data_IF_431441027410
#
_entry.id   IF_431441027410
#
_cell.length_a   1.000
_cell.length_b   1.000
_cell.length_c   1.000
_cell.angle_alpha   90.00
_cell.angle_beta   90.00
_cell.angle_gamma   90.00
#
_symmetry.space_group_name_H-M   'P 1'
#
loop_
_entity.id
_entity.type
_entity.pdbx_description
1 polymer ?
#
# COMPACT_ATOMS: atom_id res chain seq x y z
N UNK A 1 14.01 -6.30 21.37
CA UNK A 1 12.81 -6.09 21.10
C UNK A 1 11.41 -5.19 21.56
N UNK A 2 11.34 -4.46 20.37
CA UNK A 2 10.58 -3.33 20.71
C UNK A 2 8.86 -3.81 20.52
N UNK A 3 7.98 -3.54 21.05
CA UNK A 3 6.36 -3.33 21.22
C UNK A 3 6.13 -2.43 19.86
N UNK A 4 5.88 -3.40 18.74
CA UNK A 4 5.70 -2.33 17.51
C UNK A 4 6.83 -2.94 15.84
N UNK A 5 7.03 -3.50 15.62
CA UNK A 5 7.17 -3.72 14.56
C UNK A 5 6.19 -4.90 13.74
N UNK A 6 5.33 -4.32 13.11
CA UNK A 6 4.63 -4.77 11.72
C UNK A 6 5.92 -4.74 10.29
N UNK A 7 5.54 -6.27 9.58
CA UNK A 7 6.01 -6.52 9.09
C UNK A 7 4.75 -5.85 7.77
N UNK A 8 5.87 -5.96 6.37
CA UNK A 8 5.07 -5.76 4.99
C UNK A 8 4.21 -6.45 4.86
N UNK A 9 3.96 -7.89 5.31
CA UNK A 9 2.47 -8.38 4.88
C UNK A 9 1.60 -8.07 5.70
N UNK A 10 1.70 -7.33 7.10
CA UNK A 10 0.53 -7.01 7.46
C UNK A 10 0.35 -5.79 7.22
N UNK A 11 1.20 -4.88 7.02
CA UNK A 11 0.56 -3.55 6.62
C UNK A 11 0.06 -3.32 5.12
N UNK A 12 0.22 -4.89 4.19
CA UNK A 12 -0.67 -4.94 2.90
C UNK A 12 -1.94 -5.56 2.96
N UNK A 13 -1.80 -6.16 4.37
CA UNK A 13 -3.32 -6.76 4.75
C UNK A 13 -4.39 -5.59 5.62
N UNK A 14 -3.82 -4.56 6.46
CA UNK A 14 -4.88 -4.13 7.06
C UNK A 14 -5.10 -2.96 5.95
N UNK A 15 -4.28 -2.43 4.58
CA UNK A 15 -4.57 -1.43 4.18
C UNK A 15 -5.46 -1.83 2.52
N UNK A 16 -5.30 -3.23 2.32
CA UNK A 16 -6.26 -3.70 1.07
C UNK A 16 -7.68 -3.26 1.34
N UNK A 17 -8.16 -3.57 2.30
CA UNK A 17 -9.65 -3.01 2.52
C UNK A 17 -9.98 -1.75 2.49
N UNK A 18 -9.04 -0.46 3.27
CA UNK A 18 -9.16 0.86 2.33
C UNK A 18 -8.70 1.18 1.37
N UNK A 19 -8.21 0.55 0.34
CA UNK A 19 -7.74 0.56 -1.09
C UNK A 19 -9.45 0.29 -1.82
N UNK A 20 -9.67 -0.69 -1.44
CA UNK A 20 -11.10 -1.66 -1.80
C UNK A 20 -12.09 -0.70 -2.00
N UNK A 21 -11.92 0.32 -1.13
CA UNK A 21 -13.14 1.54 -0.66
C UNK A 21 -12.81 2.87 -1.63
N UNK A 22 -11.38 3.00 -1.82
CA UNK A 22 -11.28 4.36 -2.36
C UNK A 22 -11.68 4.66 -3.97
N UNK A 23 -11.07 6.16 -3.61
CA UNK A 23 -11.50 6.78 -5.21
C UNK A 23 -10.08 6.40 -6.02
N UNK A 24 -10.51 5.89 -7.25
CA UNK A 24 -9.07 5.91 -8.26
C UNK A 24 -8.23 6.78 -8.61
N UNK A 25 -7.71 7.73 -7.66
CA UNK A 25 -7.38 8.70 -8.37
C UNK A 25 -5.74 9.39 -8.00
N UNK A 26 -4.83 9.91 -7.98
CA UNK A 26 -3.46 9.61 -7.81
C UNK A 26 -3.56 10.34 -6.48
N UNK A 27 -4.30 11.69 -6.78
CA UNK A 27 -4.54 12.33 -4.75
C UNK A 27 -5.48 11.94 -4.35
N UNK A 28 -6.36 11.25 -4.51
CA UNK A 28 -7.31 10.33 -3.43
C UNK A 28 -6.15 9.01 -2.95
N UNK A 29 -5.56 8.56 -3.83
CA UNK A 29 -4.63 7.47 -3.27
C UNK A 29 -3.58 7.93 -2.50
N UNK A 30 -3.38 8.68 -2.43
CA UNK A 30 -1.73 9.68 -1.38
C UNK A 30 -2.76 9.99 -0.36
N UNK A 31 -3.98 10.46 -0.32
CA UNK A 31 -4.50 11.24 0.72
C UNK A 31 -4.66 10.16 1.95
N UNK A 32 -5.64 8.83 0.84
CA UNK A 32 -5.47 7.98 2.06
C UNK A 32 -4.18 7.21 2.17
N UNK A 33 -3.28 6.69 1.59
CA UNK A 33 -2.17 6.55 2.40
C UNK A 33 -1.53 7.18 3.43
N UNK A 34 -1.54 8.51 3.66
CA UNK A 34 -0.94 9.39 4.43
C UNK A 34 -2.37 9.39 5.60
N UNK A 35 -3.55 9.28 5.21
CA UNK A 35 -4.48 8.86 6.41
C UNK A 35 -4.60 7.83 7.17
N UNK A 36 -3.81 6.80 6.29
CA UNK A 36 -3.38 5.42 6.50
C UNK A 36 -2.56 5.62 7.81
N UNK A 37 -1.60 5.99 6.96
CA UNK A 37 -0.32 6.04 7.69
C UNK A 37 -0.16 6.48 9.73
N UNK A 38 -1.07 8.15 9.41
CA UNK A 38 -1.79 8.83 10.78
C UNK A 38 -1.98 8.07 11.79
N UNK A 39 -3.67 7.17 10.82
CA UNK A 39 -4.30 6.36 11.62
C UNK A 39 -3.49 5.36 12.46
N UNK A 40 -2.82 4.95 11.85
CA UNK A 40 -1.81 3.63 12.02
C UNK A 40 -0.60 3.92 13.08
N UNK A 41 -0.08 5.27 13.16
CA UNK A 41 1.06 5.66 13.62
C UNK A 41 2.34 5.22 12.94
N UNK A 42 2.20 5.36 11.43
CA UNK A 42 3.48 4.38 10.87
C UNK A 42 4.35 5.88 9.89
N UNK A 43 5.21 5.68 10.10
CA UNK A 43 6.04 6.50 8.68
C UNK A 43 5.75 5.98 7.39
N UNK A 44 5.69 6.62 6.21
CA UNK A 44 4.94 6.56 4.72
C UNK A 44 6.13 5.43 4.19
N UNK A 45 7.14 5.16 4.67
CA UNK A 45 8.07 4.87 4.07
C UNK A 45 7.84 3.48 4.48
N UNK A 46 7.29 2.86 5.61
CA UNK A 46 6.69 1.77 6.40
C UNK A 46 5.43 1.29 5.61
N UNK A 47 4.59 1.82 4.81
CA UNK A 47 3.43 1.31 4.19
C UNK A 47 3.95 1.47 2.67
N UNK A 48 4.82 2.41 2.00
CA UNK A 48 4.83 2.45 0.58
C UNK A 48 5.75 1.74 -0.38
N UNK A 49 7.13 1.35 1.06
CA UNK A 49 8.05 0.35 0.67
C UNK A 49 7.12 -1.18 0.16
N UNK A 50 6.75 -2.12 0.90
CA UNK A 50 5.59 -2.90 0.95
C UNK A 50 4.96 -2.87 0.03
N UNK A 51 4.13 -1.59 -0.16
CA UNK A 51 3.19 -1.66 -1.69
C UNK A 51 3.83 -1.74 -2.71
N UNK A 52 5.23 -0.87 -2.77
CA UNK A 52 5.50 -0.73 -3.84
C UNK A 52 6.44 -2.53 -4.39
N UNK A 53 6.90 -3.31 -3.71
CA UNK A 53 7.30 -4.26 -3.62
C UNK A 53 6.27 -5.01 -4.40
N UNK A 54 4.96 -4.94 -3.38
CA UNK A 54 3.47 -6.38 -4.28
C UNK A 54 3.05 -5.59 -5.35
N UNK A 55 3.25 -4.43 -5.70
CA UNK A 55 2.71 -4.12 -6.97
C UNK A 55 3.13 -3.79 -8.12
N UNK A 56 4.90 -3.45 -7.76
CA UNK A 56 5.98 -3.20 -9.00
C UNK A 56 6.76 -4.42 -8.94
N UNK A 57 7.20 -5.16 -8.23
CA UNK A 57 8.38 -6.17 -7.77
C UNK A 57 9.53 -5.50 -7.41
N UNK A 58 9.56 -4.11 -7.16
CA UNK A 58 10.99 -3.09 -7.09
C UNK A 58 10.60 -2.15 -5.70
N UNK A 59 11.82 -1.43 -5.24
CA UNK A 59 11.45 -0.75 -4.13
C UNK A 59 11.14 0.59 -4.67
N UNK A 60 11.98 0.97 -5.65
CA UNK A 60 11.68 2.40 -6.15
C UNK A 60 10.74 2.28 -7.07
N UNK A 61 9.89 3.54 -7.41
CA UNK A 61 8.80 3.74 -8.21
C UNK A 61 8.69 5.13 -8.16
N UNK A 62 7.82 5.86 -8.90
CA UNK A 62 7.37 7.00 -8.79
C UNK A 62 6.51 7.56 -7.70
N UNK A 63 5.97 8.46 -7.32
CA UNK A 63 4.87 8.54 -6.25
C UNK A 63 4.06 7.37 -6.08
N UNK A 64 4.01 7.06 -4.94
CA UNK A 64 3.29 5.83 -4.75
C UNK A 64 1.26 5.68 -5.25
N UNK A 65 1.00 7.18 -4.82
CA UNK A 65 -0.45 7.44 -5.57
C UNK A 65 -0.54 7.41 -6.94
N UNK A 66 0.86 8.01 -7.35
CA UNK A 66 0.71 7.71 -8.94
C UNK A 66 0.59 6.63 -9.48
N UNK A 67 1.73 5.51 -9.05
CA UNK A 67 1.60 4.34 -9.74
C UNK A 67 0.72 3.69 -9.73
N UNK A 68 -0.26 4.02 -8.14
CA UNK A 68 -1.14 2.61 -8.27
C UNK A 68 -2.56 3.60 -8.84
N UNK A 69 -2.97 4.67 -9.32
CA UNK A 69 -3.63 5.40 -10.15
C UNK A 69 -3.14 5.03 -11.68
N UNK A 70 -2.10 4.52 -12.45
CA UNK A 70 -1.45 3.96 -13.35
C UNK A 70 -1.59 2.54 -13.52
N UNK A 71 -1.20 2.10 -12.80
CA UNK A 71 -1.68 0.44 -12.48
C UNK A 71 -3.44 0.14 -12.77
N UNK A 72 -3.98 1.18 -11.97
CA UNK A 72 -5.37 0.89 -11.86
C UNK A 72 -6.17 0.09 -11.12
N UNK A 73 -7.23 -0.18 -10.60
CA UNK A 73 -7.69 -0.77 -9.46
C UNK A 73 -7.74 -2.16 -9.14
N UNK A 74 -8.13 -2.69 -10.50
CA UNK A 74 -8.41 -4.46 -10.18
C UNK A 74 -7.07 -4.96 -10.40
N UNK A 75 -5.85 -4.27 -11.18
CA UNK A 75 -4.49 -5.07 -11.19
C UNK A 75 -4.11 -4.53 -9.96
N UNK A 76 -4.18 -3.51 -9.40
CA UNK A 76 -3.35 -3.17 -7.54
C UNK A 76 -3.66 -4.26 -6.68
N UNK A 77 -5.17 -4.81 -6.64
CA UNK A 77 -5.97 -5.31 -5.82
C UNK A 77 -5.64 -6.69 -6.01
N UNK A 78 -5.38 -7.41 -6.93
CA UNK A 78 -4.97 -8.26 -7.74
C UNK A 78 -3.60 -8.91 -7.05
N UNK A 79 -2.80 -8.04 -7.44
CA UNK A 79 -1.01 -8.01 -6.84
C UNK A 79 -0.97 -7.94 -5.65
N UNK A 80 -1.49 -7.00 -4.80
CA UNK A 80 -1.73 -7.10 -2.97
C UNK A 80 -2.28 -8.44 -2.51
N UNK A 81 -3.12 -8.86 -2.98
CA UNK A 81 -4.14 -9.73 -2.74
C UNK A 81 -2.72 -11.64 -3.29
N UNK A 82 -2.42 -11.57 -4.45
CA UNK A 82 -1.53 -12.52 -4.46
C UNK A 82 -0.20 -12.65 -3.67
N UNK A 83 0.29 -11.04 -3.66
CA UNK A 83 1.38 -11.33 -2.54
C UNK A 83 1.12 -11.48 -1.54
N UNK A 84 -0.18 -11.02 -0.30
CA UNK A 84 -0.47 -11.76 0.35
C UNK A 84 -0.80 -13.06 0.58
N UNK A 85 -1.18 -13.73 -0.42
CA UNK A 85 -1.62 -15.50 -0.52
C UNK A 85 0.17 -16.18 -0.93
N UNK A 86 0.94 -15.59 -0.76
CA UNK A 86 2.47 -16.25 -1.13
C UNK A 86 3.52 -16.41 0.12
N UNK A 87 2.57 -15.90 1.38
CA UNK A 87 2.94 -15.53 2.72
C UNK A 87 3.36 -17.03 3.63
#
# INVERSE_FOLDING_TARGET
>A
MTKGERNGYSVLGDLLPALEAADWTAAALEDLLKGFCEKNALGMGKVAQPLRVAVTGTTVSPAIGETLALLGRDKTLARIQRCLAQR
#
